data_IF_906420963949
#
_entry.id   IF_906420963949
#
_cell.length_a   1.000
_cell.length_b   1.000
_cell.length_c   1.000
_cell.angle_alpha   90.00
_cell.angle_beta   90.00
_cell.angle_gamma   90.00
#
_symmetry.space_group_name_H-M   'P 1'
#
loop_
_entity.id
_entity.type
_entity.pdbx_description
1 polymer ?
#
# COMPACT_ATOMS: atom_id res chain seq x y z
N UNK A 1 -9.46 14.94 16.94
CA UNK A 1 -9.07 15.09 15.66
C UNK A 1 -9.47 14.65 14.06
N UNK A 2 -9.75 15.60 13.36
CA UNK A 2 -10.59 15.83 12.28
C UNK A 2 -9.33 15.20 10.63
N UNK A 3 -8.76 14.56 10.89
CA UNK A 3 -7.80 13.89 10.07
C UNK A 3 -8.55 12.90 8.53
N UNK A 4 -7.98 13.43 7.50
CA UNK A 4 -8.36 12.82 6.40
C UNK A 4 -7.63 11.32 6.65
N UNK A 5 -8.36 10.77 6.71
CA UNK A 5 -7.92 9.54 6.48
C UNK A 5 -7.93 8.65 4.79
N UNK A 6 -7.05 8.33 4.45
CA UNK A 6 -6.75 7.59 3.06
C UNK A 6 -6.44 6.46 2.53
N UNK A 7 -7.50 5.47 1.99
CA UNK A 7 -6.91 4.61 1.36
C UNK A 7 -6.43 4.10 0.29
N UNK A 8 -5.30 3.42 0.34
CA UNK A 8 -4.25 3.14 -1.03
C UNK A 8 -3.90 1.51 -1.53
N UNK A 9 -4.79 1.07 -2.03
CA UNK A 9 -4.76 -0.03 -2.95
C UNK A 9 -3.92 -0.32 -3.52
N UNK A 10 -2.87 -0.79 -4.30
CA UNK A 10 -1.79 -1.46 -4.76
C UNK A 10 -1.95 -2.85 -5.66
N UNK A 11 -2.12 -2.68 -6.36
CA UNK A 11 -2.06 -3.97 -7.17
C UNK A 11 -0.79 -4.14 -8.06
N UNK A 12 -0.04 -5.05 -7.58
CA UNK A 12 1.25 -5.75 -8.46
C UNK A 12 1.52 -6.73 -8.70
N UNK A 13 2.01 -6.91 -9.56
CA UNK A 13 2.78 -8.16 -9.83
C UNK A 13 4.12 -8.64 -9.20
N UNK A 14 4.52 -7.89 -8.57
CA UNK A 14 5.96 -7.62 -8.15
C UNK A 14 5.74 -8.44 -6.70
N UNK A 15 4.80 -8.06 -6.09
CA UNK A 15 3.97 -8.58 -4.48
C UNK A 15 4.19 -9.92 -5.01
N UNK A 16 4.03 -10.81 -5.99
CA UNK A 16 3.62 -12.07 -5.55
C UNK A 16 4.71 -13.13 -5.24
N UNK A 17 6.24 -12.59 -4.97
CA UNK A 17 7.36 -13.16 -4.47
C UNK A 17 8.13 -12.06 -2.85
N UNK A 18 6.92 -11.26 -2.46
CA UNK A 18 7.50 -10.71 -1.64
C UNK A 18 6.63 -10.79 -0.36
N UNK A 19 7.01 -11.14 0.96
CA UNK A 19 6.25 -11.37 2.04
C UNK A 19 5.46 -9.80 2.22
N UNK A 20 4.37 -9.87 2.59
CA UNK A 20 3.69 -8.84 3.04
C UNK A 20 4.51 -7.65 3.88
N UNK A 21 4.73 -7.98 4.73
CA UNK A 21 5.53 -6.68 5.12
C UNK A 21 6.64 -5.86 4.26
N UNK A 22 7.63 -6.59 3.62
CA UNK A 22 8.30 -6.29 2.05
C UNK A 22 7.10 -5.41 1.37
N UNK A 23 6.14 -5.85 1.04
CA UNK A 23 4.96 -5.35 -0.07
C UNK A 23 4.75 -3.75 0.85
N UNK A 24 4.12 -3.83 2.18
CA UNK A 24 4.20 -2.40 2.56
C UNK A 24 5.31 -1.50 3.05
N UNK A 25 6.06 -2.05 3.12
CA UNK A 25 7.46 -1.34 3.22
C UNK A 25 7.86 -0.86 2.16
N UNK A 26 7.77 -1.44 0.99
CA UNK A 26 8.27 -0.67 -0.77
C UNK A 26 7.34 0.27 -0.67
N UNK A 27 5.68 0.25 -0.29
CA UNK A 27 4.43 1.28 -0.64
C UNK A 27 4.82 2.35 0.75
N UNK A 28 4.96 1.85 1.44
CA UNK A 28 5.48 3.39 2.88
C UNK A 28 6.94 4.08 2.03
N UNK A 29 7.58 3.54 1.41
CA UNK A 29 9.06 3.98 0.94
C UNK A 29 8.52 5.19 -0.21
N UNK A 30 7.77 4.65 -0.76
CA UNK A 30 7.02 5.41 -2.41
C UNK A 30 6.76 6.57 -2.01
N UNK A 31 5.74 6.08 -0.58
CA UNK A 31 4.64 7.46 -0.19
C UNK A 31 5.26 8.06 0.80
N UNK A 32 6.65 8.20 1.64
CA UNK A 32 7.08 8.30 2.18
C UNK A 32 7.13 10.17 2.00
N UNK A 33 7.75 10.67 1.06
CA UNK A 33 7.39 11.92 0.91
C UNK A 33 6.12 12.39 1.10
N UNK A 34 4.73 11.83 0.92
CA UNK A 34 3.24 12.18 1.18
C UNK A 34 2.65 11.91 2.61
N UNK A 35 2.90 10.89 3.05
CA UNK A 35 3.36 10.63 4.87
C UNK A 35 2.66 11.57 5.50
N UNK A 36 3.77 12.99 5.54
CA UNK A 36 3.84 13.73 7.23
C UNK A 36 2.52 14.30 6.26
N UNK A 37 1.87 14.80 5.32
CA UNK A 37 0.32 15.53 4.85
C UNK A 37 -0.93 14.56 5.60
N UNK A 38 -0.36 13.12 5.44
CA UNK A 38 -1.67 12.12 5.94
C UNK A 38 -1.87 11.95 7.35
N UNK A 39 -2.65 12.25 8.11
CA UNK A 39 -2.86 11.82 9.34
C UNK A 39 -3.19 10.38 9.56
N UNK A 40 -4.28 9.74 8.59
CA UNK A 40 -3.91 8.32 8.76
C UNK A 40 -4.44 8.10 7.44
N UNK A 41 -3.40 7.04 6.55
CA UNK A 41 -3.63 5.83 5.34
C UNK A 41 -3.09 4.34 5.97
N UNK A 42 -4.37 3.55 5.20
CA UNK A 42 -3.93 2.47 4.89
C UNK A 42 -3.90 1.92 3.78
N UNK A 43 -3.13 0.83 3.84
CA UNK A 43 -2.35 0.15 2.46
C UNK A 43 -2.36 -1.32 2.40
N UNK A 44 -3.43 -1.41 1.25
CA UNK A 44 -3.71 -2.55 1.13
C UNK A 44 -2.96 -3.19 0.09
N UNK A 45 -1.97 -4.05 -0.12
CA UNK A 45 -1.43 -5.10 -1.13
C UNK A 45 -2.13 -5.86 -1.76
N UNK A 46 -2.02 -5.73 -2.64
CA UNK A 46 -2.31 -7.76 -3.76
C UNK A 46 -2.13 -7.83 -4.80
N UNK A 47 -1.88 -8.59 -4.69
CA UNK A 47 -1.46 -9.45 -6.36
C UNK A 47 -2.48 -9.58 -7.44
N UNK A 48 -1.83 -9.48 -8.26
CA UNK A 48 -2.62 -9.53 -9.65
C UNK A 48 -3.16 -11.24 -10.09
N UNK A 49 -2.26 -12.14 -9.52
CA UNK A 49 -2.74 -13.84 -9.37
C UNK A 49 -4.11 -14.16 -9.08
N UNK A 50 -5.11 -13.06 -8.41
CA UNK A 50 -6.38 -13.47 -7.50
C UNK A 50 -7.39 -12.82 -8.68
N UNK A 51 -7.25 -12.37 -9.41
CA UNK A 51 -8.34 -12.09 -10.59
C UNK A 51 -8.55 -13.16 -11.57
N UNK A 52 -8.57 -14.37 -11.07
CA UNK A 52 -9.17 -15.19 -11.83
C UNK A 52 -10.88 -15.08 -11.91
N UNK A 53 -10.73 -14.80 -13.17
CA UNK A 53 -12.53 -14.48 -13.82
C UNK A 53 -13.29 -16.01 -13.75
#
# INVERSE_FOLDING_TARGET
GCGASYEINVISSEFKNMRIVNQHRKVSEALADELPSIHSVRIFTATDENHTV
#
